data_IF_220960562962
#
_entry.id   IF_220960562962
#
_cell.length_a   1.000
_cell.length_b   1.000
_cell.length_c   1.000
_cell.angle_alpha   90.00
_cell.angle_beta   90.00
_cell.angle_gamma   90.00
#
_symmetry.space_group_name_H-M   'P 1'
#
loop_
_entity.id
_entity.type
_entity.pdbx_description
1 polymer ?
#
# COMPACT_ATOMS: atom_id res chain seq x y z
N UNK A 1 16.43 12.15 7.47
CA UNK A 1 14.94 13.74 7.68
C UNK A 1 13.86 13.13 6.76
N UNK A 2 12.81 12.56 7.13
CA UNK A 2 11.87 12.47 6.08
C UNK A 2 11.39 13.69 5.80
N UNK A 3 11.58 14.37 4.38
CA UNK A 3 11.38 15.69 4.04
C UNK A 3 9.96 15.28 3.51
N UNK A 4 9.23 14.29 3.62
CA UNK A 4 7.52 14.40 2.92
C UNK A 4 6.51 14.34 4.34
N UNK A 5 6.81 15.17 5.09
CA UNK A 5 5.53 16.01 5.98
C UNK A 5 5.64 17.36 5.57
N UNK A 6 3.92 18.04 5.64
CA UNK A 6 4.27 19.45 5.57
C UNK A 6 3.20 19.54 6.64
N UNK A 7 3.83 21.05 7.17
CA UNK A 7 2.96 21.20 8.72
C UNK A 7 2.57 22.34 8.69
N UNK A 8 1.52 22.67 9.50
CA UNK A 8 0.60 24.26 9.39
C UNK A 8 -0.46 24.08 8.28
N UNK A 9 -1.18 25.38 8.78
CA UNK A 9 -3.10 25.48 8.11
C UNK A 9 -2.52 25.91 6.69
N UNK A 10 -2.01 26.78 6.38
CA UNK A 10 -1.76 27.12 4.87
C UNK A 10 -0.94 26.36 3.76
N UNK A 11 0.20 26.08 4.39
CA UNK A 11 0.54 25.04 3.25
C UNK A 11 0.12 23.63 3.09
N UNK A 12 -0.61 23.07 3.97
CA UNK A 12 -1.38 21.68 3.97
C UNK A 12 -2.43 21.95 3.18
N UNK A 13 -3.38 22.81 3.13
CA UNK A 13 -4.36 23.47 2.68
C UNK A 13 -4.11 24.07 0.89
N UNK A 14 -2.80 24.18 1.16
CA UNK A 14 -2.48 24.62 -0.18
C UNK A 14 -2.30 23.32 -1.44
N UNK A 15 -1.48 22.36 -0.74
CA UNK A 15 -1.36 21.00 -0.70
C UNK A 15 -2.20 20.16 -1.39
N UNK A 16 -3.24 20.01 -0.69
CA UNK A 16 -4.66 19.78 -1.03
C UNK A 16 -5.38 20.74 -2.31
N UNK A 17 -5.04 21.77 -2.02
CA UNK A 17 -5.98 22.35 -3.30
C UNK A 17 -4.93 22.11 -4.94
N UNK A 18 -3.70 22.00 -5.09
CA UNK A 18 -2.85 22.11 -6.20
C UNK A 18 -3.08 20.45 -6.49
N UNK A 19 -3.65 19.65 -5.62
CA UNK A 19 -3.99 18.09 -6.13
C UNK A 19 -2.52 17.41 -6.00
N UNK A 20 -1.69 17.42 -4.97
CA UNK A 20 -0.40 16.68 -4.67
C UNK A 20 -1.55 15.66 -3.61
N UNK A 21 -0.21 14.48 -4.05
CA UNK A 21 -0.45 13.48 -3.38
C UNK A 21 -0.40 13.42 -1.71
N UNK A 22 -1.73 12.73 -1.10
CA UNK A 22 -1.58 13.16 0.04
C UNK A 22 -1.87 11.57 1.25
N UNK A 23 -0.31 11.18 1.81
CA UNK A 23 -0.78 9.55 2.27
C UNK A 23 -2.00 9.90 3.36
N UNK A 24 -1.73 10.31 4.16
CA UNK A 24 -2.41 10.73 5.38
C UNK A 24 -2.58 12.31 5.78
N UNK A 25 -3.63 12.67 6.21
CA UNK A 25 -3.95 14.05 7.22
C UNK A 25 -4.10 14.05 8.46
N UNK A 26 -3.26 14.56 9.35
CA UNK A 26 -3.05 14.06 10.94
C UNK A 26 -3.37 15.58 11.40
N UNK A 27 -4.57 15.39 12.31
CA UNK A 27 -5.61 16.35 12.60
C UNK A 27 -6.28 16.45 14.50
N UNK A 28 -5.34 17.43 15.06
CA UNK A 28 -5.36 18.01 16.53
C UNK A 28 -6.92 17.49 17.03
N UNK A 29 -6.97 16.22 17.57
CA UNK A 29 -8.36 15.90 18.65
C UNK A 29 -9.04 17.67 18.57
N UNK A 30 -10.27 17.41 18.74
CA UNK A 30 -11.26 18.47 18.77
C UNK A 30 -11.23 19.72 18.01
N UNK A 31 -9.86 20.19 17.24
CA UNK A 31 -9.85 21.15 16.45
C UNK A 31 -10.78 20.66 15.35
N UNK A 32 -11.99 21.68 15.03
CA UNK A 32 -12.75 21.84 14.05
C UNK A 32 -13.11 23.02 13.72
N UNK A 33 -12.40 23.76 14.04
CA UNK A 33 -13.06 25.06 13.56
C UNK A 33 -12.25 26.25 12.96
N UNK A 34 -12.32 26.87 12.27
CA UNK A 34 -12.44 27.88 11.35
C UNK A 34 -11.29 27.09 9.88
N UNK A 35 -10.13 27.64 9.72
CA UNK A 35 -9.41 27.23 8.65
C UNK A 35 -9.46 25.60 8.11
N UNK A 36 -9.37 25.17 10.00
CA UNK A 36 -9.36 23.56 9.24
C UNK A 36 -10.52 22.63 9.14
N UNK A 37 -11.82 23.22 9.44
CA UNK A 37 -12.62 23.21 8.87
C UNK A 37 -12.79 22.90 6.96
N UNK A 38 -12.28 24.05 6.92
CA UNK A 38 -11.98 23.67 5.25
C UNK A 38 -11.29 22.65 4.71
N UNK A 39 -10.05 22.63 5.31
CA UNK A 39 -8.98 21.78 5.37
C UNK A 39 -9.67 19.99 4.97
N UNK A 40 -10.65 19.83 6.53
CA UNK A 40 -11.05 18.73 6.58
C UNK A 40 -12.03 18.62 5.75
N UNK A 41 -12.72 19.55 4.93
CA UNK A 41 -13.98 19.32 3.90
C UNK A 41 -13.11 19.12 2.32
N UNK A 42 -11.97 19.81 2.38
CA UNK A 42 -10.87 19.44 1.19
C UNK A 42 -10.60 18.28 1.17
N UNK A 43 -9.91 17.55 2.11
CA UNK A 43 -9.83 16.83 2.23
C UNK A 43 -10.55 15.00 2.25
N UNK A 44 -11.66 15.48 2.80
CA UNK A 44 -12.32 14.51 2.51
C UNK A 44 -13.43 14.34 0.88
N UNK A 45 -13.37 15.21 0.50
CA UNK A 45 -13.93 15.53 -1.43
C UNK A 45 -12.81 15.04 -2.41
N UNK A 46 -11.07 14.92 -1.97
CA UNK A 46 -9.96 14.09 -2.14
C UNK A 46 -9.73 12.82 -1.65
N UNK A 47 -10.66 11.91 -1.13
CA UNK A 47 -10.45 10.90 -0.77
C UNK A 47 -9.22 10.36 0.53
N UNK A 48 -8.84 11.59 0.71
CA UNK A 48 -7.38 11.41 1.74
C UNK A 48 -7.94 11.17 2.90
N UNK A 49 -7.01 10.30 3.80
CA UNK A 49 -6.99 9.42 5.17
C UNK A 49 -6.79 10.27 5.83
N UNK A 50 -7.97 11.08 7.04
CA UNK A 50 -7.78 11.72 8.11
C UNK A 50 -7.41 11.27 9.01
N UNK A 51 -6.56 10.97 10.05
CA UNK A 51 -6.66 10.72 11.60
C UNK A 51 -6.33 11.74 12.87
N UNK A 52 -7.20 11.49 13.37
CA UNK A 52 -7.33 12.15 14.56
C UNK A 52 -6.44 12.05 15.75
N UNK A 53 -5.79 12.89 16.12
CA UNK A 53 -4.67 12.61 17.10
C UNK A 53 -4.34 13.67 17.85
N UNK A 54 -3.62 13.44 19.09
CA UNK A 54 -3.69 14.43 20.18
C UNK A 54 -2.39 15.13 20.02
N UNK A 55 -2.50 16.34 20.47
CA UNK A 55 -1.03 17.28 20.41
C UNK A 55 -0.15 16.73 20.22
N UNK A 56 0.47 15.78 21.44
CA UNK A 56 2.15 15.30 21.41
C UNK A 56 2.44 14.60 20.40
N UNK A 57 1.55 13.91 19.32
CA UNK A 57 1.38 12.95 18.47
C UNK A 57 2.14 14.24 17.18
N UNK A 58 1.62 15.68 17.06
CA UNK A 58 1.51 16.23 16.28
C UNK A 58 2.94 17.22 16.52
N UNK A 59 3.46 17.32 17.75
CA UNK A 59 4.46 18.09 18.50
C UNK A 59 5.68 17.26 17.80
N UNK A 60 5.61 15.98 18.28
CA UNK A 60 6.32 14.22 17.92
C UNK A 60 6.76 14.89 16.26
N UNK A 61 6.22 15.24 15.48
CA UNK A 61 5.65 15.16 14.02
C UNK A 61 6.11 16.29 13.73
N UNK A 62 6.33 16.97 14.21
CA UNK A 62 6.89 18.73 14.02
C UNK A 62 8.04 19.10 14.40
N UNK A 63 8.87 18.14 15.52
CA UNK A 63 10.24 18.20 15.59
C UNK A 63 10.93 18.53 14.54
N UNK A 64 11.21 18.08 13.12
CA UNK A 64 12.44 17.89 12.32
C UNK A 64 11.90 19.49 11.59
N UNK A 65 10.87 20.07 12.37
CA UNK A 65 10.88 21.42 11.48
C UNK A 65 10.70 22.88 12.19
N UNK A 66 11.48 22.30 13.71
CA UNK A 66 11.78 23.07 14.83
C UNK A 66 13.12 23.41 14.20
N UNK A 67 13.59 24.82 15.19
CA UNK A 67 14.74 25.68 15.43
C UNK A 67 15.44 25.22 16.94
N UNK A 68 16.27 24.45 17.64
CA UNK A 68 16.73 24.25 19.10
C UNK A 68 15.42 23.81 19.47
N UNK A 69 15.15 23.77 20.85
CA UNK A 69 14.30 22.92 21.41
C UNK A 69 12.77 23.28 21.32
N UNK A 70 12.77 24.09 20.07
CA UNK A 70 11.35 24.71 20.13
C UNK A 70 11.01 23.63 18.29
N UNK A 71 9.58 22.87 18.93
CA UNK A 71 9.01 22.06 17.82
C UNK A 71 8.82 23.05 16.51
N UNK A 72 8.66 22.92 15.69
CA UNK A 72 7.93 23.15 14.10
C UNK A 72 6.12 23.69 14.87
N UNK A 73 5.57 25.05 14.10
CA UNK A 73 4.51 25.47 14.52
C UNK A 73 3.14 24.45 13.49
N UNK A 74 2.37 23.40 13.95
CA UNK A 74 2.05 22.38 13.14
C UNK A 74 0.86 23.02 13.40
N UNK A 75 -0.06 23.88 14.11
CA UNK A 75 -1.55 24.71 13.93
C UNK A 75 -2.36 23.20 13.86
N UNK A 76 -2.09 22.78 14.57
CA UNK A 76 -3.19 21.78 14.80
C UNK A 76 -3.17 20.45 13.34
N UNK A 77 -2.37 20.75 12.34
CA UNK A 77 -2.39 20.15 11.40
C UNK A 77 -1.26 19.63 10.66
N UNK A 78 -0.93 18.81 10.04
CA UNK A 78 0.40 18.17 9.40
C UNK A 78 0.36 17.04 8.33
N UNK A 79 0.80 17.69 7.20
CA UNK A 79 0.09 16.12 5.95
C UNK A 79 1.51 15.36 5.62
N UNK A 80 1.52 13.66 5.35
CA UNK A 80 2.10 13.22 5.37
C UNK A 80 2.14 12.92 3.44
N UNK A 81 2.86 13.38 2.99
CA UNK A 81 3.14 12.95 1.40
C UNK A 81 3.76 12.08 1.58
N UNK A 82 3.36 10.73 -0.08
CA UNK A 82 4.36 9.83 -0.21
C UNK A 82 5.43 10.29 -1.08
N UNK A 83 6.47 9.01 -0.76
CA UNK A 83 7.89 9.13 -1.52
C UNK A 83 7.68 8.73 -3.05
N UNK A 84 6.94 8.76 -3.24
CA UNK A 84 6.45 7.91 -4.56
C UNK A 84 4.96 8.49 -5.53
N UNK A 85 5.03 8.94 -6.80
CA UNK A 85 3.85 9.27 -7.56
C UNK A 85 3.12 7.47 -7.52
N UNK A 86 1.79 7.86 -7.45
CA UNK A 86 1.18 6.48 -7.01
C UNK A 86 0.20 6.38 -8.75
N UNK A 87 0.52 5.56 -9.24
CA UNK A 87 -0.09 4.73 -10.22
C UNK A 87 -1.32 4.67 -10.40
N UNK A 88 -2.40 4.54 -11.48
CA UNK A 88 -3.77 4.15 -11.53
C UNK A 88 -3.81 2.71 -12.12
N UNK A 89 -4.61 2.51 -11.82
CA UNK A 89 -5.01 1.03 -12.01
C UNK A 89 -4.42 0.25 -13.74
N UNK A 90 -4.95 1.13 -14.73
CA UNK A 90 -4.50 1.21 -16.35
C UNK A 90 -3.07 1.16 -16.40
N UNK A 91 -2.52 1.84 -15.64
CA UNK A 91 -0.97 1.38 -15.63
C UNK A 91 -0.26 0.23 -15.40
N UNK A 92 -0.71 -0.36 -14.52
CA UNK A 92 -0.37 -1.76 -14.59
C UNK A 92 -0.75 -2.59 -15.90
N UNK A 93 -1.85 -2.29 -16.38
CA UNK A 93 -1.89 -3.17 -17.96
C UNK A 93 -1.41 -2.55 -19.32
N UNK A 94 -1.00 -1.21 -18.89
CA UNK A 94 -0.10 -0.69 -20.09
C UNK A 94 1.11 -0.39 -19.87
N UNK A 95 1.52 -1.33 -18.65
CA UNK A 95 2.99 -2.08 -18.77
C UNK A 95 3.28 -3.17 -19.11
N UNK A 96 2.25 -4.42 -18.90
CA UNK A 96 2.05 -5.35 -19.00
C UNK A 96 2.13 -5.69 -21.18
N UNK A 97 0.84 -4.86 -20.79
CA UNK A 97 0.67 -4.57 -22.85
C UNK A 97 2.51 -4.23 -23.47
N UNK A 98 3.04 -3.36 -22.76
CA UNK A 98 4.29 -2.41 -23.30
C UNK A 98 5.38 -4.23 -23.66
N UNK A 99 5.43 -4.77 -22.45
CA UNK A 99 6.28 -6.20 -22.54
C UNK A 99 5.51 -7.14 -22.95
N UNK A 100 4.39 -7.53 -23.91
CA UNK A 100 3.86 -8.07 -24.71
C UNK A 100 3.69 -9.71 -23.61
N UNK A 101 2.80 -9.37 -22.37
CA UNK A 101 3.00 -10.46 -21.12
C UNK A 101 1.52 -10.08 -20.75
N UNK A 102 1.21 -11.20 -19.89
CA UNK A 102 -0.15 -11.45 -19.26
C UNK A 102 0.28 -10.47 -18.07
N UNK A 103 -1.24 -9.92 -17.65
CA UNK A 103 -0.98 -9.15 -16.79
C UNK A 103 -0.67 -9.68 -15.43
N UNK A 104 0.24 -9.90 -14.50
CA UNK A 104 0.57 -9.96 -13.02
C UNK A 104 0.73 -9.35 -11.68
N UNK A 105 -0.25 -9.32 -11.26
CA UNK A 105 -0.63 -8.05 -10.02
C UNK A 105 -0.23 -9.02 -8.50
N UNK A 106 0.76 -8.01 -7.80
CA UNK A 106 0.82 -8.53 -6.42
C UNK A 106 -0.33 -7.37 -5.58
N UNK A 107 -1.24 -8.12 -4.60
CA UNK A 107 -2.02 -7.03 -4.05
C UNK A 107 -1.67 -7.60 -2.72
N UNK A 108 -1.82 -6.23 -1.53
CA UNK A 108 -1.22 -6.65 -0.40
C UNK A 108 -2.72 -6.03 0.83
N UNK A 109 -2.99 -7.16 1.36
CA UNK A 109 -3.81 -6.86 1.96
C UNK A 109 -3.79 -6.86 4.06
N UNK A 110 -4.03 -5.72 4.32
CA UNK A 110 -3.38 -5.54 5.72
C UNK A 110 -1.88 -5.85 6.26
N UNK A 111 -0.94 -5.45 5.28
CA UNK A 111 0.18 -5.07 5.26
C UNK A 111 0.67 -3.66 5.71
N UNK A 112 0.74 -3.77 7.60
CA UNK A 112 1.33 -2.66 7.84
C UNK A 112 2.75 -2.14 7.90
N UNK A 113 3.31 -3.14 7.39
CA UNK A 113 5.12 -2.90 8.01
C UNK A 113 5.41 -2.23 6.46
N UNK A 114 6.49 -1.30 7.06
CA UNK A 114 7.10 -0.86 5.84
C UNK A 114 8.34 -1.19 4.99
N UNK A 115 9.11 -1.99 6.06
CA UNK A 115 10.06 -2.78 5.66
C UNK A 115 9.51 -4.12 4.63
N UNK A 116 8.05 -4.66 5.22
CA UNK A 116 7.57 -5.90 3.90
C UNK A 116 6.61 -4.92 3.15
N UNK A 117 6.55 -4.37 3.10
CA UNK A 117 5.97 -3.41 1.96
C UNK A 117 7.01 -3.09 0.75
N UNK A 118 8.49 -2.95 1.40
CA UNK A 118 9.27 -2.76 0.48
C UNK A 118 10.22 -3.79 0.07
N UNK A 119 10.13 -4.67 0.66
CA UNK A 119 10.63 -5.97 0.39
C UNK A 119 9.84 -6.88 -0.42
N UNK A 120 8.41 -6.72 -0.66
CA UNK A 120 7.65 -7.28 -1.56
C UNK A 120 7.57 -6.21 -2.94
N UNK A 121 7.81 -4.68 -2.76
CA UNK A 121 7.82 -3.96 -4.01
C UNK A 121 8.79 -4.79 -5.12
N UNK A 122 9.93 -4.69 -3.69
CA UNK A 122 11.41 -5.30 -5.14
C UNK A 122 10.92 -6.25 -5.11
N UNK A 123 10.61 -7.76 -4.52
CA UNK A 123 10.58 -9.07 -4.82
C UNK A 123 9.74 -9.00 -6.18
N UNK A 124 8.76 -8.23 -6.49
CA UNK A 124 7.17 -8.62 -7.33
C UNK A 124 8.32 -7.57 -8.96
N UNK A 125 8.94 -6.49 -8.43
CA UNK A 125 9.52 -6.20 -9.67
C UNK A 125 10.57 -7.14 -10.23
N UNK A 126 11.47 -7.30 -9.58
CA UNK A 126 12.51 -8.00 -9.89
C UNK A 126 11.73 -10.03 -10.50
N UNK A 127 10.60 -10.03 -10.05
CA UNK A 127 10.20 -11.56 -10.64
C UNK A 127 9.12 -11.17 -12.05
N UNK A 128 9.22 -9.72 -12.11
CA UNK A 128 8.52 -9.29 -13.45
C UNK A 128 6.75 -9.04 -13.21
N UNK A 129 5.93 -8.65 -11.99
CA UNK A 129 5.47 -8.28 -12.00
C UNK A 129 4.83 -6.92 -12.21
N UNK A 130 3.59 -6.70 -12.73
CA UNK A 130 3.44 -5.24 -13.41
C UNK A 130 3.06 -4.45 -12.69
N UNK A 131 2.69 -4.78 -11.48
CA UNK A 131 2.08 -3.51 -10.88
C UNK A 131 1.76 -4.07 -9.29
N UNK A 132 1.54 -3.25 -8.02
CA UNK A 132 1.43 -3.61 -7.03
C UNK A 132 -0.23 -2.90 -6.31
N UNK A 133 -0.18 -3.70 -5.64
CA UNK A 133 -2.07 -2.83 -5.18
C UNK A 133 -1.84 -2.88 -4.07
N UNK A 134 -2.04 -1.60 -3.05
CA UNK A 134 -2.47 -1.07 -1.49
C UNK A 134 -3.60 -0.54 -1.16
N UNK A 135 -4.11 -0.87 -0.27
CA UNK A 135 -5.60 0.04 -0.13
C UNK A 135 -5.03 1.31 0.95
N UNK A 136 -6.04 2.46 0.73
CA UNK A 136 -5.69 3.57 1.08
C UNK A 136 -5.56 3.90 2.54
N UNK A 137 -6.49 2.74 3.52
CA UNK A 137 -6.02 2.78 4.72
C UNK A 137 -6.23 1.13 5.30
N UNK A 138 -5.08 1.35 6.35
CA UNK A 138 -4.96 -0.08 6.84
C UNK A 138 -3.84 -0.85 6.47
N UNK A 139 -2.93 -0.14 5.76
CA UNK A 139 -1.98 -0.51 4.92
C UNK A 139 -0.82 -0.27 5.27
N UNK A 140 0.68 0.17 4.75
CA UNK A 140 1.72 0.39 4.67
C UNK A 140 1.39 1.72 3.36
N UNK A 141 2.43 2.45 3.90
CA UNK A 141 2.57 3.64 2.45
C UNK A 141 4.02 3.40 1.77
N UNK A 142 3.82 3.93 0.88
CA UNK A 142 5.79 4.03 0.31
C UNK A 142 6.00 5.60 0.71
N UNK A 143 7.20 4.85 1.94
CA UNK A 143 7.72 6.35 2.79
C UNK A 143 9.11 6.25 2.56
N UNK A 144 9.76 7.10 2.58
CA UNK A 144 11.41 7.17 2.77
C UNK A 144 11.82 5.91 3.10
N UNK A 145 11.63 5.08 4.23
CA UNK A 145 11.64 4.04 4.90
C UNK A 145 11.50 2.64 3.72
N UNK A 146 10.42 2.63 3.19
CA UNK A 146 9.97 1.62 2.51
C UNK A 146 10.63 1.80 1.15
N UNK A 147 11.13 2.74 0.82
CA UNK A 147 11.67 3.11 -0.74
C UNK A 147 13.14 2.64 -0.44
N UNK A 148 13.41 2.69 0.25
CA UNK A 148 15.02 2.48 1.07
C UNK A 148 14.64 0.82 1.18
N UNK A 149 13.84 0.21 1.37
CA UNK A 149 13.97 -1.43 1.24
C UNK A 149 13.61 -1.60 0.04
N UNK A 150 13.01 -1.38 -0.53
CA UNK A 150 12.74 -1.63 -2.24
C UNK A 150 13.86 -0.52 -3.35
N UNK A 151 15.04 -0.32 -2.48
CA UNK A 151 15.84 -0.11 -3.56
C UNK A 151 15.82 0.45 -5.03
N UNK A 152 15.04 1.31 -5.39
CA UNK A 152 14.50 1.65 -6.47
C UNK A 152 13.84 1.08 -7.54
N UNK A 153 13.15 -0.05 -7.04
CA UNK A 153 11.98 -1.19 -7.59
C UNK A 153 10.64 -0.37 -7.61
N UNK A 154 10.59 0.57 -6.77
CA UNK A 154 9.25 1.45 -7.16
C UNK A 154 9.46 2.61 -8.17
N UNK A 155 10.47 2.59 -8.98
CA UNK A 155 10.69 3.46 -10.18
C UNK A 155 10.14 2.85 -11.61
N UNK A 156 9.73 1.44 -11.30
CA UNK A 156 10.04 0.74 -12.45
C UNK A 156 8.86 -0.46 -12.33
N UNK A 157 7.78 -0.05 -11.07
CA UNK A 157 6.73 -0.62 -11.17
C UNK A 157 5.54 0.23 -10.75
N UNK A 158 4.30 -0.29 -11.23
CA UNK A 158 2.96 0.60 -10.82
C UNK A 158 2.66 0.18 -9.65
N UNK A 159 2.32 1.16 -8.29
CA UNK A 159 1.77 1.25 -7.19
C UNK A 159 0.66 1.99 -7.48
N UNK A 160 -0.44 1.01 -6.80
CA UNK A 160 -1.70 1.57 -6.99
C UNK A 160 -2.21 1.49 -5.63
N UNK A 161 -3.26 2.79 -5.28
CA UNK A 161 -3.67 2.70 -4.08
C UNK A 161 -5.30 2.77 -4.36
N UNK A 162 -6.25 2.07 -3.76
CA UNK A 162 -7.81 1.49 -3.89
C UNK A 162 -7.92 1.67 -2.35
N UNK A 163 -9.79 1.83 -2.86
CA UNK A 163 -10.12 2.09 -1.75
C UNK A 163 -10.42 0.60 -0.40
N UNK A 164 -10.17 -0.21 -1.19
CA UNK A 164 -10.46 -1.36 -0.31
C UNK A 164 -10.06 -2.71 -1.83
N UNK A 165 -9.45 -3.93 -1.35
CA UNK A 165 -8.40 -5.02 -1.87
C UNK A 165 -10.21 -5.42 -2.36
N UNK A 166 -11.12 -6.08 -1.78
CA UNK A 166 -12.08 -6.66 -2.22
C UNK A 166 -12.94 -6.57 -3.22
N UNK A 167 -13.34 -5.15 -3.62
CA UNK A 167 -14.08 -4.49 -4.73
C UNK A 167 -12.80 -4.52 -5.99
N UNK A 168 -11.48 -4.14 -5.54
CA UNK A 168 -11.09 -4.62 -6.62
C UNK A 168 -10.68 -5.82 -7.17
N UNK A 169 -10.62 -7.07 -6.30
CA UNK A 169 -10.49 -7.71 -6.96
C UNK A 169 -11.45 -8.04 -8.13
N UNK A 170 -13.15 -7.60 -8.14
CA UNK A 170 -13.73 -7.53 -8.94
C UNK A 170 -13.58 -6.86 -10.56
N UNK A 171 -13.00 -5.71 -10.05
CA UNK A 171 -12.47 -5.17 -11.38
C UNK A 171 -11.46 -5.90 -12.07
N UNK A 172 -10.47 -6.70 -11.14
CA UNK A 172 -9.40 -7.69 -11.96
C UNK A 172 -10.15 -8.59 -12.62
N UNK A 173 -11.42 -9.39 -12.15
CA UNK A 173 -12.18 -10.30 -12.52
C UNK A 173 -12.33 -9.93 -13.80
N UNK A 174 -13.39 -8.65 -14.35
CA UNK A 174 -14.11 -8.34 -15.11
C UNK A 174 -12.84 -8.02 -16.11
N UNK A 175 -11.47 -7.92 -15.93
CA UNK A 175 -10.56 -7.27 -17.11
C UNK A 175 -9.69 -8.78 -17.17
N UNK A 176 -9.80 -10.21 -17.12
CA UNK A 176 -9.77 -11.20 -17.26
C UNK A 176 -8.63 -12.06 -16.69
N UNK A 177 -8.21 -11.21 -14.99
CA UNK A 177 -7.32 -11.75 -14.31
C UNK A 177 -8.45 -13.28 -13.34
N UNK A 178 -7.54 -14.21 -13.14
CA UNK A 178 -7.88 -15.21 -11.58
C UNK A 178 -7.12 -14.37 -10.82
N UNK A 179 -7.92 -14.87 -9.77
CA UNK A 179 -7.30 -14.12 -8.64
C UNK A 179 -7.11 -15.50 -7.35
N UNK A 180 -5.78 -15.32 -6.69
CA UNK A 180 -5.42 -16.08 -5.90
C UNK A 180 -4.93 -15.54 -4.83
N UNK A 181 -5.43 -15.99 -3.49
CA UNK A 181 -5.34 -15.35 -1.72
C UNK A 181 -4.18 -16.27 -1.11
N UNK A 182 -3.73 -15.80 -0.82
CA UNK A 182 -2.50 -16.92 0.37
C UNK A 182 -2.96 -16.76 1.75
N UNK A 183 -3.05 -18.23 2.06
CA UNK A 183 -4.13 -18.35 3.26
C UNK A 183 -3.84 -19.61 3.77
N UNK A 184 -3.21 -20.29 5.07
CA UNK A 184 -2.78 -21.51 5.43
C UNK A 184 -3.76 -22.54 4.83
N UNK A 185 -5.00 -22.46 5.40
CA UNK A 185 -6.03 -23.47 4.63
C UNK A 185 -6.47 -23.66 2.86
N UNK A 186 -4.92 -23.20 2.15
CA UNK A 186 -5.37 -22.97 1.03
C UNK A 186 -4.90 -25.02 0.30
N UNK A 187 -4.88 -24.82 -0.69
CA UNK A 187 -4.21 -25.56 -1.66
C UNK A 187 -2.76 -25.50 -1.93
N UNK A 188 -1.91 -26.23 -1.67
CA UNK A 188 -0.07 -26.17 -1.89
C UNK A 188 -0.20 -25.12 -3.41
N UNK A 189 0.31 -24.63 -3.35
CA UNK A 189 1.05 -23.55 -4.62
C UNK A 189 0.91 -24.23 -5.93
N UNK A 190 2.19 -24.72 -5.69
CA UNK A 190 2.77 -25.70 -6.63
C UNK A 190 1.82 -26.74 -7.38
N UNK A 191 0.64 -26.89 -6.87
CA UNK A 191 -0.29 -27.71 -7.39
C UNK A 191 -1.49 -26.36 -8.25
N UNK A 192 -1.52 -25.81 -8.03
CA UNK A 192 -2.45 -24.60 -8.70
C UNK A 192 -1.57 -23.51 -9.83
N UNK A 193 -2.79 -23.98 -10.65
CA UNK A 193 -2.59 -23.14 -12.00
C UNK A 193 -2.16 -21.72 -11.71
N UNK A 194 -1.02 -21.15 -12.21
CA UNK A 194 -1.05 -19.77 -11.61
C UNK A 194 -0.53 -19.11 -12.83
N UNK A 195 -0.60 -20.11 -13.97
CA UNK A 195 -0.22 -19.04 -15.02
C UNK A 195 -1.37 -18.21 -16.05
N UNK A 196 -0.49 -17.45 -16.98
CA UNK A 196 -1.16 -16.69 -17.31
C UNK A 196 -1.54 -15.17 -16.82
N UNK A 197 -2.69 -14.47 -17.02
CA UNK A 197 -3.11 -13.44 -15.67
C UNK A 197 -3.60 -13.41 -14.72
N UNK A 198 -2.98 -12.67 -13.67
CA UNK A 198 -3.46 -13.24 -12.13
C UNK A 198 -2.86 -12.19 -11.18
N UNK A 199 -3.95 -12.14 -10.37
CA UNK A 199 -3.64 -11.34 -9.06
C UNK A 199 -3.47 -12.03 -7.89
N UNK A 200 -2.36 -11.99 -7.59
CA UNK A 200 -1.55 -12.70 -6.11
C UNK A 200 -1.98 -11.55 -4.90
N UNK A 201 -3.31 -12.22 -3.74
CA UNK A 201 -3.11 -11.20 -2.84
C UNK A 201 -2.54 -12.33 -1.60
N UNK A 202 -1.70 -11.26 -0.86
CA UNK A 202 -0.99 -11.37 0.34
C UNK A 202 -1.23 -10.62 1.59
N UNK A 203 -2.03 -11.62 2.85
CA UNK A 203 -2.49 -11.17 3.49
C UNK A 203 -1.49 -10.65 4.70
N UNK A 204 -1.98 -9.88 5.97
CA UNK A 204 -0.66 -9.66 7.00
C UNK A 204 -0.67 -10.96 7.76
N UNK A 205 0.77 -10.65 8.37
CA UNK A 205 0.96 -11.55 9.77
C UNK A 205 -0.25 -11.32 10.60
N UNK A 206 0.06 -13.14 10.89
CA UNK A 206 -1.12 -13.71 12.08
C UNK A 206 -2.40 -13.67 11.16
N UNK A 207 -3.41 -12.57 10.87
CA UNK A 207 -4.71 -12.45 10.69
C UNK A 207 -5.13 -13.25 8.90
N UNK A 208 -3.70 -13.11 8.44
CA UNK A 208 -3.74 -13.42 6.76
C UNK A 208 -4.94 -12.68 6.03
N UNK A 209 -5.26 -12.90 5.03
CA UNK A 209 -6.07 -11.97 4.14
C UNK A 209 -7.53 -11.93 4.37
N UNK A 210 -8.06 -10.55 4.60
CA UNK A 210 -9.89 -10.48 4.80
C UNK A 210 -10.95 -11.49 4.34
N UNK A 211 -11.63 -11.62 5.37
CA UNK A 211 -12.63 -12.77 5.15
C UNK A 211 -13.23 -12.45 3.67
N UNK A 212 -13.80 -11.25 3.07
CA UNK A 212 -13.84 -10.66 2.08
C UNK A 212 -13.11 -10.99 0.83
N UNK A 213 -11.71 -10.65 0.95
CA UNK A 213 -10.67 -11.15 0.07
C UNK A 213 -11.14 -12.19 -0.44
N UNK A 214 -10.47 -13.91 0.44
CA UNK A 214 -10.60 -14.85 0.06
C UNK A 214 -11.91 -15.32 -0.26
N UNK A 215 -13.43 -15.03 0.58
CA UNK A 215 -14.14 -15.23 -0.51
C UNK A 215 -14.70 -15.17 -1.97
N UNK A 216 -14.07 -14.06 -2.70
CA UNK A 216 -13.78 -13.26 -4.19
C UNK A 216 -13.04 -13.74 -4.64
N UNK A 217 -11.76 -14.25 -4.01
CA UNK A 217 -10.74 -14.74 -4.68
C UNK A 217 -10.79 -16.54 -5.52
N UNK A 218 -10.67 -17.07 -6.73
CA UNK A 218 -10.99 -17.82 -7.38
C UNK A 218 -10.10 -19.12 -6.76
N UNK A 219 -8.68 -18.76 -6.24
CA UNK A 219 -7.75 -19.77 -5.76
C UNK A 219 -7.41 -19.28 -4.11
N UNK A 220 -7.63 -20.03 -3.29
CA UNK A 220 -7.06 -19.75 -1.79
C UNK A 220 -5.75 -20.65 -2.06
N UNK A 221 -4.40 -19.96 -1.76
CA UNK A 221 -3.19 -21.18 -1.84
C UNK A 221 -2.26 -20.96 -0.75
N UNK A 222 -1.44 -21.93 -0.43
CA UNK A 222 -0.44 -21.64 0.83
C UNK A 222 1.05 -22.32 0.21
N UNK A 223 1.74 -22.04 1.23
CA UNK A 223 3.52 -22.51 0.56
C UNK A 223 2.99 -23.90 1.60
N UNK A 224 3.64 -24.90 1.27
CA UNK A 224 3.61 -25.91 2.25
C UNK A 224 5.05 -25.77 3.19
N UNK A 225 4.65 -25.68 4.24
CA UNK A 225 6.10 -26.04 5.47
C UNK A 225 5.74 -26.85 6.39
N UNK A 226 7.04 -27.05 6.49
CA UNK A 226 7.50 -28.19 7.90
C UNK A 226 7.92 -27.85 9.17
N UNK A 227 7.73 -26.71 9.42
CA UNK A 227 7.82 -25.86 10.46
C UNK A 227 6.98 -25.80 11.63
N UNK A 228 7.20 -25.58 12.79
CA UNK A 228 6.13 -25.91 14.12
C UNK A 228 5.89 -24.20 14.30
N UNK A 229 6.78 -23.19 13.58
CA UNK A 229 6.04 -21.75 13.89
C UNK A 229 5.08 -21.49 12.80
N UNK A 230 3.74 -20.94 13.29
CA UNK A 230 2.57 -20.73 12.62
C UNK A 230 2.14 -20.87 11.24
N UNK A 231 3.46 -19.31 10.71
CA UNK A 231 3.43 -18.61 9.70
C UNK A 231 5.09 -18.14 9.63
N UNK A 232 5.38 -17.55 8.02
CA UNK A 232 6.29 -16.86 7.26
C UNK A 232 6.35 -15.58 7.51
N UNK A 233 7.40 -14.67 7.49
CA UNK A 233 7.35 -13.50 7.59
C UNK A 233 6.30 -12.99 6.17
N UNK A 234 5.75 -11.91 6.23
CA UNK A 234 4.70 -11.30 4.73
C UNK A 234 5.71 -11.04 3.76
N UNK A 235 6.74 -10.58 3.76
CA UNK A 235 7.72 -10.68 2.42
C UNK A 235 8.37 -11.95 2.23
N UNK A 236 8.48 -12.58 3.09
CA UNK A 236 9.43 -14.13 2.62
C UNK A 236 7.90 -14.77 2.12
N UNK A 237 6.88 -14.74 2.99
CA UNK A 237 5.41 -15.51 2.06
C UNK A 237 5.48 -14.66 0.44
N UNK A 238 5.58 -13.36 0.29
CA UNK A 238 5.35 -13.39 -0.67
C UNK A 238 6.12 -13.13 -1.75
N UNK A 239 7.81 -13.50 -1.64
CA UNK A 239 8.51 -14.00 -2.37
C UNK A 239 8.22 -14.82 -3.05
N UNK A 240 8.40 -16.21 -1.89
CA UNK A 240 8.05 -17.70 -2.64
C UNK A 240 6.94 -17.42 -3.34
N UNK A 241 5.66 -17.33 -3.16
CA UNK A 241 4.64 -17.35 -3.75
C UNK A 241 4.76 -16.48 -5.21
N UNK A 242 5.25 -15.11 -5.37
CA UNK A 242 5.96 -14.36 -6.95
C UNK A 242 6.80 -15.03 -7.45
N UNK A 243 7.61 -15.69 -6.49
CA UNK A 243 8.24 -16.95 -7.84
C UNK A 243 8.15 -18.07 -7.93
N UNK A 244 7.07 -18.40 -7.54
CA UNK A 244 5.65 -20.16 -7.47
C UNK A 244 5.86 -19.59 -9.34
N UNK A 245 4.88 -18.52 -9.06
CA UNK A 245 3.69 -17.63 -10.35
C UNK A 245 4.73 -17.27 -11.04
N UNK A 246 6.30 -16.86 -11.43
CA UNK A 246 7.23 -16.64 -12.20
C UNK A 246 7.68 -18.16 -12.62
N UNK A 247 8.02 -19.83 -11.82
CA UNK A 247 8.37 -20.62 -12.38
C UNK A 247 7.35 -21.45 -13.13
N UNK A 248 6.07 -20.96 -12.98
CA UNK A 248 5.04 -21.61 -13.65
C UNK A 248 4.83 -20.74 -15.20
N UNK A 249 5.22 -19.69 -15.02
CA UNK A 249 5.07 -19.19 -16.57
C UNK A 249 3.97 -17.80 -16.83
#
# INVERSE_FOLDING_TARGET
MDNNLLIGRNTVREAIKSGRSIDALYVQEGAGEGSIREILRLARERGVVIKEVPKNKLDELAKPFGYGDRTGNHQGVAAAMPSVEYSEIEDIFSLAESRGEKPFVVALDGITDQQNLGAIVRSAEEMGAHGIVIPKRGSATMTTAACKVASGAEEYIPIVRVANISQTIDVMKERGLWVACADMDGEPADKVDLRGAIMLVIGSEGEGVSRLVKERSDFVIKIDTKGKVGSLNAASAAAILIYEKKRQG
#
